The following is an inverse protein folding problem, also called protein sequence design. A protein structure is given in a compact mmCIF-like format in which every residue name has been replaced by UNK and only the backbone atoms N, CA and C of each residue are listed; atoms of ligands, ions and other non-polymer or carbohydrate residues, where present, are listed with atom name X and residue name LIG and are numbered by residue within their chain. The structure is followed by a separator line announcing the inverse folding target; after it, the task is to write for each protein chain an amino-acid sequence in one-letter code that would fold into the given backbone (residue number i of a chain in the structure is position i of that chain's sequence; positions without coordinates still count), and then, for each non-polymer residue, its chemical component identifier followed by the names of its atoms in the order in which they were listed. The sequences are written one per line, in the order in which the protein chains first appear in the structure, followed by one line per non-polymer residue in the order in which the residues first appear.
data_IF_114170864883
#
_entry.id   IF_114170864883
#
_cell.length_a   1.000
_cell.length_b   1.000
_cell.length_c   1.000
_cell.angle_alpha   90.00
_cell.angle_beta   90.00
_cell.angle_gamma   90.00
#
_symmetry.space_group_name_H-M   'P 1'
#
loop_
_entity.id
_entity.type
_entity.pdbx_description
1 polymer ?
#
# COMPACT_ATOMS: atom_id res chain seq x y z
N UNK A 1 -33.04 -12.18 -28.14
CA UNK A 1 -33.51 -13.34 -26.67
C UNK A 1 -33.56 -12.93 -25.68
N UNK A 2 -34.54 -12.85 -24.70
CA UNK A 2 -34.38 -11.72 -23.42
C UNK A 2 -34.25 -12.61 -22.39
N UNK A 3 -32.89 -12.41 -21.62
CA UNK A 3 -32.67 -13.14 -20.06
C UNK A 3 -33.56 -12.70 -19.47
N UNK A 4 -34.06 -13.99 -18.73
CA UNK A 4 -35.04 -13.94 -17.64
C UNK A 4 -34.80 -13.79 -16.15
N UNK A 5 -34.77 -12.46 -15.66
CA UNK A 5 -34.66 -12.40 -14.67
C UNK A 5 -35.27 -13.11 -13.37
N UNK A 6 -36.49 -13.88 -13.91
CA UNK A 6 -37.06 -14.87 -13.02
C UNK A 6 -36.20 -16.22 -12.64
N UNK A 7 -35.78 -16.28 -14.03
CA UNK A 7 -34.93 -17.74 -13.62
C UNK A 7 -33.50 -17.68 -12.87
N UNK A 8 -33.40 -16.48 -12.91
CA UNK A 8 -31.82 -15.98 -11.87
C UNK A 8 -32.40 -16.18 -10.55
N UNK A 9 -33.38 -15.36 -10.13
CA UNK A 9 -34.21 -16.24 -8.76
C UNK A 9 -34.15 -17.44 -8.39
N UNK A 10 -34.92 -18.06 -9.08
CA UNK A 10 -34.98 -19.32 -8.85
C UNK A 10 -34.06 -20.44 -8.49
N UNK A 11 -33.04 -19.87 -8.58
CA UNK A 11 -31.91 -20.94 -7.77
C UNK A 11 -31.33 -20.25 -6.65
N UNK A 12 -31.19 -18.67 -6.50
CA UNK A 12 -30.90 -18.36 -4.88
C UNK A 12 -31.43 -19.26 -3.79
N UNK A 13 -30.68 -20.21 -3.49
CA UNK A 13 -30.96 -21.22 -2.55
C UNK A 13 -30.37 -20.08 -0.91
N UNK A 14 -31.67 -19.59 -0.72
CA UNK A 14 -31.57 -19.11 0.88
C UNK A 14 -31.40 -20.13 1.62
N UNK A 15 -30.67 -19.77 2.69
CA UNK A 15 -29.50 -20.44 3.47
C UNK A 15 -30.83 -20.96 4.35
N UNK A 16 -31.35 -21.69 4.56
CA UNK A 16 -32.34 -22.76 5.64
C UNK A 16 -30.85 -22.41 6.67
N UNK A 17 -31.49 -21.97 7.89
CA UNK A 17 -31.50 -21.72 9.26
C UNK A 17 -32.39 -23.19 9.69
N UNK A 18 -31.69 -24.11 9.84
CA UNK A 18 -31.96 -25.29 10.34
C UNK A 18 -31.01 -25.46 11.58
N UNK A 19 -31.80 -25.08 13.09
CA UNK A 19 -31.71 -25.79 14.00
C UNK A 19 -31.15 -27.10 14.33
N UNK A 20 -30.52 -27.70 14.59
CA UNK A 20 -30.22 -28.88 15.28
C UNK A 20 -30.08 -28.90 16.50
N UNK A 21 -31.11 -29.89 17.51
CA UNK A 21 -30.61 -30.31 18.68
C UNK A 21 -29.37 -30.90 18.85
N UNK A 22 -29.04 -31.26 20.08
CA UNK A 22 -28.08 -31.46 20.70
C UNK A 22 -27.26 -33.21 20.53
N UNK A 23 -26.47 -33.22 20.10
CA UNK A 23 -25.78 -34.80 19.39
C UNK A 23 -23.91 -34.03 19.76
N UNK A 24 -23.56 -34.19 20.68
CA UNK A 24 -21.91 -34.67 20.31
C UNK A 24 -21.33 -35.19 19.01
N UNK A 25 -20.63 -34.41 18.83
CA UNK A 25 -19.11 -35.91 17.91
C UNK A 25 -18.26 -34.74 17.21
N UNK A 26 -16.91 -34.29 17.37
CA UNK A 26 -15.76 -34.01 17.01
C UNK A 26 -16.32 -33.61 15.63
N UNK A 27 -15.83 -32.38 15.46
CA UNK A 27 -15.78 -31.99 13.86
C UNK A 27 -14.67 -30.97 14.25
N UNK A 28 -13.47 -31.14 13.73
CA UNK A 28 -12.46 -30.25 14.11
C UNK A 28 -12.78 -28.80 13.18
N UNK A 29 -13.06 -28.02 13.96
CA UNK A 29 -13.15 -26.33 12.96
C UNK A 29 -12.25 -26.10 12.21
N UNK A 30 -12.31 -25.82 10.56
CA UNK A 30 -11.73 -25.38 9.61
C UNK A 30 -10.66 -24.00 10.19
N UNK A 31 -9.66 -24.65 10.70
CA UNK A 31 -8.20 -23.92 11.22
C UNK A 31 -8.79 -22.06 10.37
N UNK A 32 -9.27 -21.50 10.25
CA UNK A 32 -9.72 -20.12 10.33
C UNK A 32 -8.44 -19.51 9.86
N UNK A 33 -7.51 -19.89 8.85
CA UNK A 33 -6.02 -19.23 8.28
C UNK A 33 -7.00 -17.88 7.87
N UNK A 34 -5.82 -16.78 8.94
CA UNK A 34 -6.69 -15.10 8.82
C UNK A 34 -6.14 -14.63 7.19
N UNK A 35 -7.42 -14.40 6.73
CA UNK A 35 -7.23 -14.38 5.33
C UNK A 35 -6.45 -13.08 5.07
N UNK A 36 -5.24 -13.65 3.92
CA UNK A 36 -4.33 -12.17 3.52
C UNK A 36 -5.45 -11.60 2.49
N UNK A 37 -5.34 -10.21 2.90
CA UNK A 37 -5.75 -8.70 2.26
C UNK A 37 -5.67 -9.26 0.78
N UNK A 38 -6.55 -10.02 -0.25
CA UNK A 38 -6.25 -9.73 -1.84
C UNK A 38 -5.81 -8.89 -2.42
N UNK A 39 -5.61 -7.36 -2.25
CA UNK A 39 -5.50 -6.08 -2.66
C UNK A 39 -3.97 -5.79 -2.51
N UNK A 40 -3.36 -6.53 -1.59
CA UNK A 40 -2.26 -6.21 -1.58
C UNK A 40 -1.21 -6.76 -2.69
N UNK A 41 -1.56 -7.61 -3.61
CA UNK A 41 -0.75 -8.19 -4.76
C UNK A 41 -0.83 -6.89 -5.87
N UNK A 42 -2.20 -6.60 -6.02
CA UNK A 42 -2.56 -5.85 -6.79
C UNK A 42 -1.23 -4.31 -6.56
N UNK A 43 -2.00 -3.59 -5.35
CA UNK A 43 -1.23 -2.49 -4.70
C UNK A 43 0.46 -2.36 -4.96
N UNK A 44 1.13 -3.63 -4.75
CA UNK A 44 2.24 -4.18 -4.89
C UNK A 44 3.09 -4.13 -6.22
N UNK A 45 2.16 -4.62 -7.59
CA UNK A 45 2.58 -4.34 -8.60
C UNK A 45 2.57 -3.09 -9.91
N UNK A 46 1.04 -2.24 -8.65
CA UNK A 46 0.84 -1.00 -9.00
C UNK A 46 2.36 0.22 -8.83
N UNK A 47 2.61 0.05 -7.51
CA UNK A 47 3.88 0.54 -6.75
C UNK A 47 5.28 -0.11 -7.48
N UNK A 48 5.74 -1.13 -7.95
CA UNK A 48 6.48 -1.27 -8.86
C UNK A 48 6.70 -1.11 -10.15
N UNK A 49 5.62 -0.83 -10.76
CA UNK A 49 5.42 -0.52 -12.16
C UNK A 49 5.59 1.29 -11.86
N UNK A 50 5.33 1.95 -11.12
CA UNK A 50 5.77 3.28 -10.91
C UNK A 50 6.80 3.43 -10.24
N UNK A 51 7.69 2.58 -9.79
CA UNK A 51 9.24 3.01 -9.95
C UNK A 51 10.17 2.31 -10.66
N UNK A 52 9.93 1.50 -11.36
CA UNK A 52 10.60 0.92 -12.43
C UNK A 52 9.78 0.93 -13.88
N UNK A 53 9.70 1.67 -14.39
CA UNK A 53 8.33 1.62 -15.44
C UNK A 53 9.16 1.07 -16.93
N UNK A 54 8.61 0.22 -17.18
CA UNK A 54 8.91 -0.70 -18.73
C UNK A 54 9.43 -2.05 -18.06
N UNK A 55 9.66 -2.14 -16.92
CA UNK A 55 10.02 -3.60 -16.11
C UNK A 55 9.04 -4.87 -16.34
N UNK A 56 8.19 -4.37 -15.96
CA UNK A 56 6.68 -5.38 -16.02
C UNK A 56 5.91 -5.83 -17.31
N UNK A 57 6.44 -6.54 -17.98
CA UNK A 57 6.45 -7.45 -19.32
C UNK A 57 4.72 -7.87 -19.69
N UNK A 58 4.28 -8.57 -18.77
CA UNK A 58 3.39 -9.01 -18.54
C UNK A 58 2.59 -9.19 -17.04
N UNK A 59 1.28 -9.13 -16.84
CA UNK A 59 0.64 -8.70 -15.34
C UNK A 59 -0.45 -9.73 -15.43
N UNK A 60 -0.84 -10.71 -14.96
CA UNK A 60 -1.95 -11.55 -14.61
C UNK A 60 -2.35 -11.87 -13.26
N UNK A 61 -3.24 -10.82 -12.83
CA UNK A 61 -3.97 -10.46 -11.44
C UNK A 61 -4.76 -11.78 -11.18
N UNK A 62 -5.01 -12.30 -11.97
CA UNK A 62 -6.43 -13.42 -11.91
C UNK A 62 -5.75 -14.83 -11.74
N UNK A 63 -4.51 -15.22 -12.73
CA UNK A 63 -3.14 -15.97 -12.23
C UNK A 63 -2.47 -15.48 -11.09
N UNK A 64 -2.39 -14.60 -10.34
CA UNK A 64 -1.22 -14.35 -9.70
C UNK A 64 -0.22 -14.57 -10.18
N UNK A 65 0.33 -14.08 -11.85
CA UNK A 65 1.41 -14.32 -11.80
C UNK A 65 2.07 -12.75 -12.50
N UNK A 66 3.69 -12.41 -12.30
CA UNK A 66 3.96 -11.43 -13.44
C UNK A 66 5.18 -11.65 -13.96
N UNK A 67 5.33 -11.35 -15.35
CA UNK A 67 6.71 -11.48 -15.99
C UNK A 67 7.60 -10.01 -15.95
N UNK A 68 9.02 -9.95 -15.19
CA UNK A 68 9.52 -8.98 -15.04
C UNK A 68 10.84 -9.37 -16.25
N UNK A 69 10.98 -8.20 -17.37
CA UNK A 69 11.95 -8.09 -18.41
C UNK A 69 12.89 -7.30 -18.50
N UNK A 70 13.96 -7.37 -18.14
CA UNK A 70 15.57 -6.65 -18.06
C UNK A 70 16.44 -7.09 -19.40
N UNK A 71 16.93 -5.78 -19.84
CA UNK A 71 17.93 -5.82 -20.99
C UNK A 71 19.18 -5.18 -19.56
N UNK A 72 20.33 -6.59 -19.92
CA UNK A 72 21.65 -6.16 -19.06
C UNK A 72 22.75 -6.62 -19.86
N UNK A 73 23.73 -6.59 -19.02
CA UNK A 73 25.06 -6.94 -19.47
C UNK A 73 25.59 -8.41 -19.31
N UNK A 74 24.43 -9.51 -19.53
CA UNK A 74 24.48 -10.85 -18.79
C UNK A 74 25.13 -11.67 -20.43
N UNK A 75 25.54 -11.12 -21.46
CA UNK A 75 25.38 -11.85 -22.53
C UNK A 75 26.75 -12.14 -22.66
N UNK A 76 26.80 -13.65 -23.22
CA UNK A 76 27.70 -14.49 -23.91
C UNK A 76 29.46 -13.51 -24.08
N UNK A 77 29.09 -12.69 -25.27
CA UNK A 77 29.86 -11.90 -25.88
C UNK A 77 30.59 -11.05 -25.28
N UNK A 78 30.47 -10.77 -24.13
CA UNK A 78 31.47 -10.17 -23.40
C UNK A 78 30.90 -8.72 -23.22
N UNK A 79 31.70 -7.44 -22.91
CA UNK A 79 31.58 -6.15 -22.78
C UNK A 79 30.73 -5.35 -24.06
N UNK A 80 29.51 -4.73 -23.37
CA UNK A 80 28.90 -4.12 -24.68
C UNK A 80 27.84 -4.74 -25.00
N UNK A 81 27.66 -5.76 -24.83
CA UNK A 81 26.63 -6.85 -25.59
C UNK A 81 25.51 -6.81 -24.40
N UNK A 82 24.08 -6.43 -24.90
CA UNK A 82 23.17 -6.59 -23.96
C UNK A 82 22.26 -8.53 -24.30
N UNK A 83 21.96 -8.89 -22.86
CA UNK A 83 20.93 -9.82 -23.11
C UNK A 83 19.97 -9.73 -22.87
N UNK A 84 18.57 -9.94 -23.24
CA UNK A 84 17.21 -10.01 -22.39
C UNK A 84 17.06 -11.04 -21.65
N UNK A 85 16.76 -10.39 -20.43
CA UNK A 85 16.38 -11.41 -19.15
C UNK A 85 15.07 -11.17 -18.42
N UNK A 86 13.89 -12.54 -19.12
CA UNK A 86 12.50 -13.01 -18.66
C UNK A 86 12.34 -13.53 -16.74
N UNK A 87 11.98 -12.91 -16.10
CA UNK A 87 11.88 -13.46 -14.60
C UNK A 87 10.46 -13.62 -14.80
N UNK A 88 9.80 -15.04 -14.51
CA UNK A 88 8.17 -15.00 -13.61
C UNK A 88 8.22 -15.28 -12.58
N UNK A 89 7.50 -14.51 -12.12
CA UNK A 89 6.65 -14.94 -10.74
C UNK A 89 5.41 -15.37 -10.50
N UNK A 90 5.26 -16.39 -9.91
CA UNK A 90 4.38 -16.80 -9.24
C UNK A 90 3.76 -16.98 -8.00
N UNK A 91 2.70 -15.76 -7.64
CA UNK A 91 2.15 -15.28 -5.90
C UNK A 91 1.56 -17.03 -5.23
N UNK A 92 1.64 -17.05 -4.22
CA UNK A 92 0.88 -17.95 -3.59
C UNK A 92 -0.20 -17.34 -2.65
N UNK A 93 -1.25 -18.10 -2.08
CA UNK A 93 -2.66 -17.32 -1.83
C UNK A 93 -2.33 -16.61 -0.49
N UNK A 94 -1.47 -17.15 0.44
CA UNK A 94 -1.41 -16.95 1.48
C UNK A 94 0.49 -16.02 1.72
N UNK A 95 0.89 -15.43 0.13
CA UNK A 95 1.77 -14.24 -0.20
C UNK A 95 1.27 -12.69 0.58
N UNK A 96 2.08 -11.70 1.04
CA UNK A 96 3.29 -12.12 1.87
C UNK A 96 4.02 -13.17 2.31
N UNK A 97 3.40 -14.23 3.13
CA UNK A 97 2.97 -15.43 4.13
C UNK A 97 4.16 -16.43 3.90
N UNK A 98 4.20 -16.61 2.31
CA UNK A 98 4.81 -18.19 1.66
C UNK A 98 5.21 -17.29 0.64
N UNK A 99 6.10 -17.43 0.07
CA UNK A 99 7.45 -16.60 -1.06
C UNK A 99 6.39 -17.53 -2.35
N UNK A 100 6.87 -16.41 -3.37
CA UNK A 100 6.62 -16.63 -4.81
C UNK A 100 7.85 -17.53 -5.38
N UNK A 101 7.32 -18.44 -6.21
CA UNK A 101 8.01 -19.37 -7.15
C UNK A 101 8.51 -18.49 -8.25
N UNK A 102 9.83 -18.74 -8.11
CA UNK A 102 10.53 -17.85 -9.62
C UNK A 102 11.04 -18.51 -10.44
N UNK A 103 10.96 -18.30 -11.88
CA UNK A 103 11.40 -18.58 -13.26
C UNK A 103 12.14 -17.92 -13.91
N UNK A 104 13.33 -18.40 -14.09
CA UNK A 104 14.02 -17.50 -15.18
C UNK A 104 14.09 -18.31 -16.59
N UNK A 105 13.40 -17.47 -17.88
CA UNK A 105 13.94 -17.96 -18.88
C UNK A 105 15.15 -18.34 -19.81
N UNK A 106 14.90 -19.43 -20.15
CA UNK A 106 16.34 -19.92 -20.93
C UNK A 106 16.66 -19.39 -22.07
N UNK A 107 17.65 -18.23 -21.80
CA UNK A 107 18.48 -17.75 -23.44
C UNK A 107 19.26 -18.43 -23.60
N UNK A 108 19.99 -18.40 -24.73
CA UNK A 108 21.13 -18.99 -25.37
C UNK A 108 22.24 -17.86 -24.87
N UNK A 109 21.60 -16.70 -25.18
CA UNK A 109 22.90 -15.35 -24.63
C UNK A 109 22.96 -15.57 -23.67
N UNK A 110 22.43 -15.56 -22.31
CA UNK A 110 23.43 -15.64 -21.04
C UNK A 110 23.86 -16.81 -20.73
N UNK A 111 24.80 -16.73 -19.87
CA UNK A 111 25.95 -18.11 -19.80
C UNK A 111 24.39 -18.94 -18.86
N UNK A 112 24.69 -19.96 -18.61
CA UNK A 112 24.31 -21.14 -17.64
C UNK A 112 24.72 -20.57 -15.62
N UNK A 113 26.05 -19.88 -15.68
CA UNK A 113 26.67 -19.50 -14.56
C UNK A 113 25.91 -18.23 -13.72
N UNK A 114 26.08 -17.19 -14.93
CA UNK A 114 25.25 -16.02 -14.83
C UNK A 114 23.86 -16.42 -14.09
N UNK A 115 23.12 -16.92 -14.76
CA UNK A 115 21.38 -17.22 -14.70
C UNK A 115 21.62 -17.59 -13.82
N UNK A 116 22.45 -18.99 -12.90
CA UNK A 116 22.07 -19.61 -11.62
C UNK A 116 22.33 -18.68 -10.49
N UNK A 117 23.15 -17.72 -10.48
CA UNK A 117 23.98 -16.97 -9.89
C UNK A 117 22.19 -15.73 -9.56
N UNK A 118 22.17 -15.34 -10.68
CA UNK A 118 21.03 -14.68 -10.77
C UNK A 118 19.95 -15.27 -9.67
N UNK A 119 19.32 -16.13 -10.30
CA UNK A 119 18.16 -17.34 -9.34
C UNK A 119 18.42 -17.46 -8.03
N UNK A 120 20.07 -17.23 -7.75
CA UNK A 120 20.25 -17.45 -6.12
C UNK A 120 19.98 -16.76 -5.74
N UNK A 121 20.57 -15.41 -6.17
CA UNK A 121 20.43 -13.79 -5.42
C UNK A 121 18.80 -13.51 -5.50
N UNK A 122 18.05 -13.96 -5.88
CA UNK A 122 16.75 -13.31 -6.26
C UNK A 122 16.49 -14.76 -4.77
N UNK A 123 16.56 -15.52 -4.72
CA UNK A 123 15.97 -16.62 -4.14
C UNK A 123 16.43 -16.39 -2.53
N UNK A 124 17.16 -15.85 -2.11
CA UNK A 124 17.58 -15.80 -1.20
C UNK A 124 17.33 -14.25 -0.54
N UNK A 125 17.23 -13.49 -1.69
CA UNK A 125 16.13 -11.99 -1.18
C UNK A 125 14.63 -12.24 -0.69
N UNK A 126 14.26 -13.31 -1.73
CA UNK A 126 12.65 -13.57 -1.75
C UNK A 126 12.29 -14.06 0.02
N UNK A 127 13.20 -14.98 -0.01
CA UNK A 127 13.42 -15.85 1.97
C UNK A 127 13.25 -14.73 2.67
N UNK A 128 14.23 -14.06 2.56
CA UNK A 128 14.59 -12.84 3.66
C UNK A 128 13.09 -11.80 3.47
N UNK A 129 13.24 -11.76 2.38
CA UNK A 129 11.64 -10.87 2.96
C UNK A 129 9.99 -11.82 3.27
N UNK A 130 10.51 -13.38 3.40
CA UNK A 130 9.24 -13.64 3.42
C UNK A 130 9.62 -14.13 5.13
N UNK A 131 10.54 -13.98 5.82
CA UNK A 131 10.75 -14.61 6.88
C UNK A 131 10.46 -12.73 7.82
N UNK A 132 10.37 -11.85 7.13
CA UNK A 132 9.77 -10.70 7.94
C UNK A 132 8.38 -10.34 7.38
N UNK A 133 7.82 -11.59 6.47
CA UNK A 133 6.37 -11.35 6.19
C UNK A 133 6.38 -10.20 5.51
N UNK A 134 6.90 -9.35 4.53
CA UNK A 134 7.34 -8.23 3.42
C UNK A 134 6.97 -8.47 2.64
N UNK A 135 6.74 -7.80 1.92
CA UNK A 135 6.48 -7.59 -0.10
C UNK A 135 8.23 -7.90 -0.19
N UNK A 136 8.14 -8.37 -1.94
CA UNK A 136 9.36 -8.81 -2.03
C UNK A 136 9.68 -8.42 -3.54
N UNK A 137 8.90 -8.26 -4.13
CA UNK A 137 9.01 -8.21 -5.87
C UNK A 137 9.83 -6.88 -6.44
N UNK A 138 9.33 -5.63 -5.42
CA UNK A 138 9.89 -4.49 -5.43
C UNK A 138 11.54 -4.43 -5.15
N UNK A 139 11.98 -5.25 -4.41
CA UNK A 139 13.32 -5.52 -3.99
C UNK A 139 14.27 -6.45 -5.25
N UNK A 140 13.03 -7.26 -5.44
CA UNK A 140 13.61 -8.39 -6.81
C UNK A 140 13.94 -7.70 -7.89
N UNK A 141 13.10 -6.52 -8.57
CA UNK A 141 12.70 -5.84 -9.23
C UNK A 141 14.13 -4.80 -9.54
N UNK A 142 14.47 -4.29 -7.84
CA UNK A 142 15.49 -3.46 -7.80
C UNK A 142 17.25 -4.05 -8.04
N UNK A 143 17.03 -5.23 -7.42
CA UNK A 143 18.11 -5.69 -7.45
C UNK A 143 18.50 -6.73 -9.23
N UNK A 144 17.49 -6.59 -10.01
CA UNK A 144 17.91 -7.09 -11.45
C UNK A 144 17.85 -5.99 -12.48
N UNK A 145 17.31 -4.78 -12.00
CA UNK A 145 17.68 -3.46 -12.57
C UNK A 145 19.06 -2.67 -12.52
N UNK A 146 19.79 -3.10 -10.95
CA UNK A 146 20.99 -2.38 -10.40
C UNK A 146 22.11 -3.65 -10.83
N UNK A 147 21.98 -5.23 -11.15
CA UNK A 147 22.17 -5.81 -11.43
C UNK A 147 22.60 -5.80 -13.14
N UNK A 148 21.33 -5.28 -13.66
CA UNK A 148 21.82 -4.67 -15.27
C UNK A 148 22.52 -3.47 -15.54
N UNK A 149 22.97 -2.80 -14.65
CA UNK A 149 23.23 -1.14 -14.70
C UNK A 149 24.88 -1.40 -14.11
N UNK A 150 25.66 -2.48 -14.21
CA UNK A 150 26.83 -2.66 -14.09
C UNK A 150 27.47 -2.24 -12.48
N UNK A 151 26.93 -1.40 -11.63
CA UNK A 151 27.58 -1.27 -10.36
C UNK A 151 27.15 -1.90 -9.44
N UNK A 152 28.29 -3.32 -9.80
CA UNK A 152 28.58 -4.52 -8.52
C UNK A 152 29.01 -3.87 -7.64
N UNK A 153 28.27 -2.78 -6.63
CA UNK A 153 28.91 -2.34 -5.32
C UNK A 153 27.59 -3.57 -4.66
N UNK A 154 28.01 -4.88 -4.42
CA UNK A 154 27.73 -5.86 -3.91
C UNK A 154 27.00 -5.21 -1.78
N UNK A 155 27.78 -4.45 -1.68
CA UNK A 155 28.05 -3.52 0.22
C UNK A 155 26.17 -3.38 0.33
N UNK A 156 24.96 -3.05 -0.56
CA UNK A 156 23.95 -2.76 -0.27
C UNK A 156 22.43 -3.58 -1.10
N UNK A 157 22.46 -4.88 -0.82
CA UNK A 157 21.21 -5.65 -1.03
C UNK A 157 20.34 -4.92 -0.96
N UNK A 158 19.16 -4.99 -1.71
CA UNK A 158 17.79 -4.00 -1.76
C UNK A 158 17.32 -4.98 -0.11
N UNK A 159 17.16 -4.19 0.90
CA UNK A 159 16.67 -4.47 2.15
C UNK A 159 14.88 -4.90 2.14
N UNK A 160 14.04 -5.44 2.21
CA UNK A 160 12.95 -5.69 2.41
C UNK A 160 12.13 -4.46 2.72
N UNK A 161 12.51 -3.47 2.37
CA UNK A 161 11.66 -2.01 2.94
C UNK A 161 10.13 -2.55 3.44
N UNK A 162 9.97 -2.29 4.90
CA UNK A 162 8.56 -2.67 5.52
C UNK A 162 8.42 -0.55 4.56
N UNK A 163 7.05 -1.23 4.10
CA UNK A 163 6.48 -0.05 3.30
C UNK A 163 6.26 1.16 4.06
N UNK A 164 6.91 1.77 4.65
CA UNK A 164 6.74 3.44 5.12
C UNK A 164 6.85 3.85 3.19
N UNK A 165 5.50 4.70 3.48
CA UNK A 165 5.24 4.97 2.30
C UNK A 165 5.65 6.55 1.67
N UNK A 166 7.11 6.38 1.52
CA UNK A 166 7.79 7.24 0.96
C UNK A 166 7.93 7.13 -0.24
N UNK A 167 7.25 7.78 -1.47
CA UNK A 167 7.43 6.89 -2.60
C UNK A 167 8.37 8.46 -3.01
N UNK A 168 9.03 8.34 -3.65
CA UNK A 168 10.33 9.37 -4.20
C UNK A 168 9.78 10.77 -4.60
N UNK A 169 9.55 11.48 -3.95
CA UNK A 169 8.73 12.93 -3.28
C UNK A 169 8.90 14.01 -4.12
N UNK A 170 8.88 13.66 -5.80
CA UNK A 170 9.58 15.18 -6.74
C UNK A 170 8.12 15.40 -7.46
N UNK A 171 7.39 14.34 -7.09
CA UNK A 171 5.84 14.88 -8.41
C UNK A 171 4.59 15.58 -7.09
N UNK A 172 4.76 16.74 -6.70
CA UNK A 172 4.04 17.29 -6.45
C UNK A 172 2.12 17.11 -6.70
N UNK A 173 1.71 16.71 -7.65
CA UNK A 173 0.47 16.32 -8.55
C UNK A 173 0.28 15.09 -7.59
N UNK A 174 1.51 13.99 -7.77
CA UNK A 174 1.28 12.69 -7.27
C UNK A 174 1.30 12.76 -5.35
N UNK A 175 1.30 13.83 -4.71
CA UNK A 175 1.70 13.83 -2.99
C UNK A 175 -0.01 14.49 -3.34
N UNK A 176 -0.43 15.30 -4.03
CA UNK A 176 -1.67 16.29 -3.57
C UNK A 176 -2.51 14.97 -4.04
N UNK A 177 -2.79 14.09 -4.76
CA UNK A 177 -3.76 12.66 -5.18
C UNK A 177 -3.53 12.01 -4.02
N UNK A 178 -2.72 11.50 -3.54
CA UNK A 178 -2.69 10.56 -2.78
C UNK A 178 -3.14 10.66 -1.10
N UNK A 179 -2.99 12.19 -1.01
CA UNK A 179 -3.45 12.69 -0.07
C UNK A 179 -5.07 12.84 0.14
N UNK A 180 -5.23 13.34 -1.10
CA UNK A 180 -6.83 13.26 -1.18
C UNK A 180 -7.32 11.63 -1.34
N UNK A 181 -6.34 11.01 -1.30
CA UNK A 181 -7.62 9.58 -1.68
C UNK A 181 -7.42 8.92 -0.16
N UNK A 182 -6.43 9.28 0.52
CA UNK A 182 -6.33 8.73 1.58
C UNK A 182 -7.51 9.22 2.50
N UNK A 183 -7.29 10.77 2.49
CA UNK A 183 -8.32 11.49 3.05
C UNK A 183 -9.87 10.62 2.87
N UNK A 184 -10.35 10.73 1.53
CA UNK A 184 -11.80 10.25 0.97
C UNK A 184 -11.61 9.02 1.78
N UNK A 185 -10.90 7.84 1.30
CA UNK A 185 -10.79 6.50 1.87
C UNK A 185 -11.27 6.72 3.51
N UNK A 186 -10.31 7.07 4.27
CA UNK A 186 -10.51 7.60 5.67
C UNK A 186 -12.30 8.05 5.97
N UNK A 187 -12.35 8.62 5.09
CA UNK A 187 -13.92 9.89 5.47
C UNK A 187 -15.24 8.04 5.04
N UNK A 188 -14.55 7.17 3.99
CA UNK A 188 -16.04 6.43 3.52
C UNK A 188 -15.42 5.37 4.89
N UNK A 189 -14.81 5.16 5.16
CA UNK A 189 -14.60 4.30 6.51
C UNK A 189 -15.29 4.60 7.78
N UNK A 190 -14.91 5.97 8.17
CA UNK A 190 -16.11 6.49 9.19
C UNK A 190 -17.40 6.69 8.90
N UNK A 191 -17.98 6.94 7.91
CA UNK A 191 -19.04 7.25 7.43
C UNK A 191 -20.14 5.97 7.37
N UNK A 192 -18.98 4.65 6.90
CA UNK A 192 -19.58 3.38 7.33
C UNK A 192 -19.91 2.95 8.71
N UNK A 193 -18.96 3.47 9.83
CA UNK A 193 -18.89 3.46 11.25
C UNK A 193 -20.01 3.89 11.96
N UNK A 194 -20.43 5.29 11.84
CA UNK A 194 -21.90 5.80 11.60
C UNK A 194 -23.14 5.40 11.67
N UNK A 195 -23.18 4.09 10.97
CA UNK A 195 -24.38 3.73 10.17
C UNK A 195 -24.74 2.53 10.87
N UNK A 196 -23.54 2.09 11.66
CA UNK A 196 -24.12 0.77 12.42
C UNK A 196 -24.24 0.99 14.27
N UNK A 197 -23.89 2.40 14.45
CA UNK A 197 -23.85 2.58 16.12
C UNK A 197 -25.62 3.66 15.94
N UNK A 198 -26.25 2.34 15.92
CA UNK A 198 -28.08 2.81 16.25
C UNK A 198 -28.35 3.40 17.42
N UNK A 199 -28.05 3.59 18.29
CA UNK A 199 -28.22 3.87 19.93
C UNK A 199 -27.60 5.41 20.77
N UNK A 200 -27.63 6.15 20.12
CA UNK A 200 -27.00 7.52 20.72
C UNK A 200 -28.02 8.57 20.41
N UNK A 201 -29.46 8.26 20.47
CA UNK A 201 -30.30 9.11 20.84
C UNK A 201 -30.38 10.35 21.62
N UNK A 202 -29.62 10.49 22.33
CA UNK A 202 -29.38 11.50 23.51
C UNK A 202 -29.23 12.78 23.32
N UNK A 203 -27.71 12.88 21.96
CA UNK A 203 -27.64 14.17 21.73
C UNK A 203 -28.35 14.71 20.81
N UNK A 204 -28.99 14.19 19.90
CA UNK A 204 -29.49 14.81 19.05
C UNK A 204 -31.26 15.45 19.54
N UNK A 205 -31.90 14.60 20.94
CA UNK A 205 -32.33 15.60 21.49
C UNK A 205 -32.29 16.82 21.81
N UNK A 206 -30.72 16.69 22.21
CA UNK A 206 -30.55 17.94 22.89
C UNK A 206 -30.18 19.05 22.09
N UNK A 207 -29.76 18.79 20.52
CA UNK A 207 -29.39 19.46 19.73
C UNK A 207 -30.76 20.53 19.35
N UNK A 208 -31.67 19.99 19.45
CA UNK A 208 -33.51 20.20 19.28
C UNK A 208 -33.90 21.02 19.99
N UNK A 209 -33.56 20.75 21.37
CA UNK A 209 -33.90 21.69 22.55
C UNK A 209 -33.03 22.93 22.75
N UNK A 210 -31.93 23.62 22.40
CA UNK A 210 -30.93 24.22 22.77
C UNK A 210 -31.22 25.54 21.59
N UNK A 211 -32.00 27.09 22.17
CA UNK A 211 -31.77 28.29 21.91
C UNK A 211 -30.67 28.80 21.65
N UNK A 212 -30.01 28.73 20.14
CA UNK A 212 -28.80 29.41 19.91
C UNK A 212 -28.68 30.68 19.82
N UNK A 213 -29.93 31.19 19.78
CA UNK A 213 -29.94 32.81 19.61
C UNK A 213 -29.73 33.73 20.80
N UNK A 214 -29.68 32.86 22.08
CA UNK A 214 -29.74 33.37 23.64
C UNK A 214 -28.02 34.22 23.92
N UNK A 215 -26.89 33.04 23.65
CA UNK A 215 -25.69 32.86 23.63
C UNK A 215 -24.64 33.83 22.98
N UNK A 216 -25.23 35.00 22.47
CA UNK A 216 -24.40 35.79 21.75
C UNK A 216 -24.45 37.21 22.78
N UNK A 217 -25.24 37.35 23.48
CA UNK A 217 -25.13 38.69 23.81
C UNK A 217 -24.91 39.20 25.31
N UNK A 218 -23.91 38.57 26.11
CA UNK A 218 -23.48 39.12 27.34
C UNK A 218 -21.69 38.32 27.71
N UNK A 219 -20.98 39.18 27.06
CA UNK A 219 -19.77 39.34 27.09
C UNK A 219 -19.64 41.11 26.92
N UNK A 220 -19.64 41.77 27.96
CA UNK A 220 -20.11 43.42 28.28
C UNK A 220 -18.72 43.71 27.89
N UNK A 221 -18.79 45.24 27.08
CA UNK A 221 -18.12 46.01 27.08
C UNK A 221 -18.29 47.15 28.38
N UNK A 222 -17.61 47.11 29.73
CA UNK A 222 -17.65 48.42 30.33
C UNK A 222 -16.07 48.94 30.68
N UNK A 223 -16.17 50.16 30.24
CA UNK A 223 -14.61 50.88 30.46
C UNK A 223 -15.29 51.25 31.88
N UNK A 224 -13.46 52.02 33.11
CA UNK A 224 -13.63 52.72 33.47
C UNK A 224 -12.35 52.66 34.50
N UNK A 225 -11.26 53.20 34.23
CA UNK A 225 -11.03 54.66 34.55
C UNK A 225 -9.87 54.59 35.56
N UNK A 226 -8.80 55.64 35.48
CA UNK A 226 -7.88 55.91 36.68
C UNK A 226 -6.82 55.47 37.10
N UNK A 227 -5.55 56.66 36.51
CA UNK A 227 -4.24 56.93 37.20
C UNK A 227 -3.61 56.18 37.98
N UNK A 228 -2.09 55.74 37.25
CA UNK A 228 -1.09 56.37 37.95
C UNK A 228 0.10 56.46 37.29
N UNK A 229 1.04 57.57 36.93
CA UNK A 229 2.70 57.62 36.95
C UNK A 229 3.58 56.55 37.08
N UNK A 230 4.54 56.64 36.04
CA UNK A 230 5.43 58.32 35.83
C UNK A 230 7.09 57.53 35.33
N UNK A 231 7.66 57.77 34.78
CA UNK A 231 9.22 57.43 34.27
C UNK A 231 9.26 56.93 32.95
N UNK A 232 9.44 57.43 32.13
CA UNK A 232 10.96 57.83 30.84
C UNK A 232 12.46 58.08 31.73
N UNK A 233 13.52 58.11 31.25
CA UNK A 233 13.78 58.47 29.72
C UNK A 233 15.01 57.23 29.99
N UNK A 234 15.54 56.78 28.89
CA UNK A 234 16.21 57.31 27.93
C UNK A 234 16.46 56.57 26.65
N UNK A 235 16.28 56.69 25.01
CA UNK A 235 17.47 57.11 24.12
C UNK A 235 18.55 56.13 23.33
N UNK A 236 18.74 56.41 22.34
CA UNK A 236 19.87 56.02 21.08
C UNK A 236 19.18 54.92 20.25
N UNK A 237 18.89 55.60 18.22
CA UNK A 237 19.76 55.45 17.72
C UNK A 237 19.94 54.07 17.67
N UNK A 238 20.71 53.46 15.61
CA UNK A 238 20.46 54.13 14.48
C UNK A 238 20.25 53.29 13.69
N UNK A 239 19.50 53.72 12.43
CA UNK A 239 19.68 53.53 11.17
C UNK A 239 19.63 52.34 10.45
N UNK A 240 19.22 52.27 9.21
CA UNK A 240 18.68 51.12 7.81
C UNK A 240 20.11 50.62 7.23
N UNK A 241 19.93 49.96 6.70
CA UNK A 241 20.91 49.02 5.71
C UNK A 241 21.85 49.61 4.14
N UNK A 242 22.65 48.86 4.06
CA UNK A 242 22.74 48.93 2.67
C UNK A 242 24.13 47.67 2.84
#
# INVERSE_FOLDING_TARGET
MAVDAVQWMANVRVGELQEPSDGELSSSAPSTVPAVDPTVLPHEILRVNSHFPNTLESIDIAHRRCTVAVSGPWHNEGDGALAYLRVMFTFPRAYPREPPAIEIERSASIPFKTRAELYRSLVDLVEECTMEKALCLEACVAFLVQSSNSNHNRSSLPSCSRSSTTLNTNNRFARSYQAVADAVMQLTLRSTDMLDSSLVDMDIVQLMSTNVLGRAHHTGFSSMEERHKESNPHESQALPSK
#
